data_IF_155174905448
#
_entry.id   IF_155174905448
#
_cell.length_a   1.000
_cell.length_b   1.000
_cell.length_c   1.000
_cell.angle_alpha   90.00
_cell.angle_beta   90.00
_cell.angle_gamma   90.00
#
_symmetry.space_group_name_H-M   'P 1'
#
loop_
_entity.id
_entity.type
_entity.pdbx_description
1 polymer ?
#
# COMPACT_ATOMS: atom_id res chain seq x y z
N UNK A 1 19.13 -19.80 -5.81
CA UNK A 1 19.16 -17.90 -6.05
C UNK A 1 19.11 -17.55 -7.26
N UNK A 2 19.84 -18.27 -8.51
CA UNK A 2 20.30 -17.33 -9.93
C UNK A 2 18.77 -17.44 -10.45
N UNK A 3 17.84 -18.19 -10.44
CA UNK A 3 16.18 -17.98 -11.05
C UNK A 3 15.74 -16.79 -10.48
N UNK A 4 15.43 -16.86 -9.54
CA UNK A 4 15.20 -15.93 -8.59
C UNK A 4 15.66 -13.98 -8.89
N UNK A 5 17.17 -13.81 -8.84
CA UNK A 5 17.96 -12.98 -9.83
C UNK A 5 17.58 -12.48 -10.96
N UNK A 6 17.06 -13.60 -11.44
CA UNK A 6 17.12 -13.31 -12.88
C UNK A 6 15.32 -12.91 -13.42
N UNK A 7 14.48 -13.11 -12.67
CA UNK A 7 13.26 -12.85 -12.61
C UNK A 7 13.08 -11.51 -11.84
N UNK A 8 13.64 -11.18 -10.63
CA UNK A 8 13.80 -9.63 -10.33
C UNK A 8 14.41 -8.76 -11.32
N UNK A 9 15.60 -9.40 -11.86
CA UNK A 9 16.13 -8.42 -12.97
C UNK A 9 14.90 -8.15 -14.26
N UNK A 10 14.23 -8.98 -14.70
CA UNK A 10 13.56 -9.06 -15.72
C UNK A 10 12.56 -7.85 -15.18
N UNK A 11 11.67 -8.01 -14.23
CA UNK A 11 10.71 -7.08 -13.94
C UNK A 11 11.44 -5.77 -13.67
N UNK A 12 12.39 -5.51 -13.06
CA UNK A 12 12.73 -4.21 -12.85
C UNK A 12 13.32 -3.70 -14.32
N UNK A 13 13.58 -4.01 -15.39
CA UNK A 13 14.00 -3.64 -16.92
C UNK A 13 12.36 -3.17 -17.16
N UNK A 14 11.27 -4.21 -17.03
CA UNK A 14 9.94 -3.68 -17.74
C UNK A 14 9.42 -2.55 -17.03
N UNK A 15 9.77 -2.49 -15.79
CA UNK A 15 8.84 -1.21 -14.93
C UNK A 15 10.19 -0.08 -15.52
N UNK A 16 11.01 -0.11 -15.76
CA UNK A 16 11.59 1.18 -16.59
C UNK A 16 12.17 2.33 -15.72
N UNK A 17 13.44 2.91 -15.02
CA UNK A 17 13.71 3.86 -13.89
C UNK A 17 12.62 4.66 -13.28
N UNK A 18 12.31 4.70 -11.99
CA UNK A 18 11.62 4.76 -10.91
C UNK A 18 11.76 6.44 -10.92
N UNK A 19 13.06 6.78 -11.38
CA UNK A 19 13.00 8.54 -11.53
C UNK A 19 12.51 9.30 -12.46
N UNK A 20 11.57 8.69 -13.29
CA UNK A 20 10.92 9.64 -14.47
C UNK A 20 9.58 9.63 -13.97
N UNK A 21 8.49 9.26 -13.23
CA UNK A 21 7.20 9.24 -12.34
C UNK A 21 7.12 10.45 -11.70
N UNK A 22 6.40 11.29 -12.24
CA UNK A 22 5.99 12.35 -11.24
C UNK A 22 5.14 11.85 -10.29
N UNK A 23 5.47 12.02 -8.81
CA UNK A 23 4.79 11.72 -7.99
C UNK A 23 3.92 12.51 -7.50
N UNK A 24 2.54 11.55 -7.50
CA UNK A 24 1.60 12.30 -7.48
C UNK A 24 0.97 11.94 -6.10
N UNK A 25 0.23 13.28 -4.89
CA UNK A 25 0.02 13.27 -3.51
C UNK A 25 -1.57 13.09 -3.63
N UNK A 26 -2.04 11.57 -2.72
CA UNK A 26 -3.12 11.98 -2.37
C UNK A 26 -3.36 12.81 -0.81
N UNK A 27 -4.64 13.85 -1.25
CA UNK A 27 -4.58 14.73 0.06
C UNK A 27 -5.37 13.51 1.11
N UNK A 28 -4.72 13.29 2.17
CA UNK A 28 -5.52 12.54 3.35
C UNK A 28 -6.00 13.28 3.99
N UNK A 29 -6.30 14.54 4.89
CA UNK A 29 -7.44 15.35 5.67
C UNK A 29 -6.21 16.93 5.59
N UNK A 30 -6.89 17.84 5.77
CA UNK A 30 -6.33 19.26 5.69
C UNK A 30 -5.58 19.61 6.78
N UNK A 31 -5.71 19.15 7.85
CA UNK A 31 -5.22 19.08 9.43
C UNK A 31 -3.73 18.31 9.13
N UNK A 32 -3.37 17.08 7.70
CA UNK A 32 -2.44 16.44 7.76
C UNK A 32 -1.51 16.71 6.72
N UNK A 33 -2.17 17.35 5.85
CA UNK A 33 -1.56 17.15 4.53
C UNK A 33 -0.27 17.98 4.74
N UNK A 34 -0.29 19.64 5.14
CA UNK A 34 0.85 20.85 5.20
C UNK A 34 1.94 19.50 5.91
N UNK A 35 1.86 19.08 6.78
CA UNK A 35 2.87 17.92 7.79
C UNK A 35 3.36 16.92 6.59
N UNK A 36 2.59 16.43 5.71
CA UNK A 36 2.69 15.73 4.90
C UNK A 36 3.39 16.01 3.77
N UNK A 37 3.39 17.22 3.36
CA UNK A 37 4.30 17.57 2.01
C UNK A 37 2.59 17.66 1.01
N UNK A 38 1.71 18.13 1.07
CA UNK A 38 0.81 18.31 0.89
C UNK A 38 -0.13 16.86 0.54
N UNK A 39 0.25 15.99 1.06
CA UNK A 39 -0.58 14.49 1.16
C UNK A 39 0.56 13.33 0.97
N UNK A 40 -0.23 12.15 0.67
CA UNK A 40 0.64 10.54 0.87
C UNK A 40 1.32 10.80 -0.44
N UNK A 41 2.20 9.83 -0.67
CA UNK A 41 2.59 9.83 -2.05
C UNK A 41 2.62 8.99 -2.63
N UNK A 42 2.49 8.92 -3.98
CA UNK A 42 1.89 7.30 -4.62
C UNK A 42 3.14 7.02 -4.89
N UNK A 43 4.16 7.09 -4.89
CA UNK A 43 5.93 6.53 -5.01
C UNK A 43 6.64 6.26 -3.57
N UNK A 44 5.76 6.68 -2.39
CA UNK A 44 6.31 6.43 -1.20
C UNK A 44 6.21 5.44 -0.38
N UNK A 45 6.80 4.68 0.63
CA UNK A 45 6.06 3.99 1.69
C UNK A 45 5.55 4.55 2.42
N UNK A 46 3.95 4.11 2.81
CA UNK A 46 3.59 4.71 4.12
C UNK A 46 3.44 3.70 5.20
N UNK A 47 3.63 3.95 6.56
CA UNK A 47 3.52 2.75 7.41
C UNK A 47 2.23 3.35 8.92
N UNK A 48 1.11 2.24 8.97
CA UNK A 48 -0.19 2.62 9.36
C UNK A 48 -0.17 1.86 10.37
N UNK A 49 -0.15 2.20 11.74
CA UNK A 49 -0.10 1.61 12.85
C UNK A 49 -1.51 1.80 13.73
N UNK A 50 -1.84 0.60 14.18
CA UNK A 50 -2.78 1.04 15.07
C UNK A 50 -2.52 1.54 16.35
N UNK A 51 -3.37 2.06 17.11
CA UNK A 51 -3.18 2.67 18.41
C UNK A 51 -2.70 2.04 19.31
N UNK A 52 -3.59 0.34 19.08
CA UNK A 52 -3.60 -0.58 20.19
C UNK A 52 -3.78 -1.86 19.64
N UNK A 53 -3.41 -2.94 19.81
CA UNK A 53 -3.18 -4.31 19.28
C UNK A 53 -4.71 -4.58 19.22
N UNK A 54 -6.28 -4.24 19.58
CA UNK A 54 -7.28 -4.14 19.14
C UNK A 54 -7.72 -3.50 18.30
N UNK A 55 -6.73 -2.79 17.90
CA UNK A 55 -7.59 -1.47 16.62
C UNK A 55 -6.60 -2.16 15.22
N UNK A 56 -6.59 -3.34 15.16
CA UNK A 56 -5.84 -4.33 13.88
C UNK A 56 -6.46 -3.87 12.42
N UNK A 57 -8.15 -4.48 13.29
CA UNK A 57 -8.63 -4.76 11.89
C UNK A 57 -9.42 -3.11 11.29
N UNK A 58 -9.20 -1.61 11.82
CA UNK A 58 -9.37 -0.51 12.01
C UNK A 58 -8.54 0.50 11.40
N UNK A 59 -6.88 -0.07 11.82
CA UNK A 59 -5.78 0.06 10.71
C UNK A 59 -5.55 -0.66 9.64
N UNK A 60 -5.95 -2.17 9.16
CA UNK A 60 -5.88 -2.87 7.88
C UNK A 60 -7.49 -2.01 7.06
N UNK A 61 -8.56 -1.31 7.38
CA UNK A 61 -9.75 -1.12 7.02
C UNK A 61 -9.36 -0.05 6.65
N UNK A 62 -8.80 0.82 6.84
CA UNK A 62 -8.40 2.24 6.59
C UNK A 62 -7.15 2.25 5.49
N UNK A 63 -5.64 1.43 5.68
CA UNK A 63 -5.25 0.87 4.37
C UNK A 63 -5.71 0.58 3.42
N UNK A 64 -7.05 -0.34 3.25
CA UNK A 64 -7.73 -0.52 2.48
C UNK A 64 -8.56 0.37 1.76
N UNK A 65 -8.83 1.61 2.53
CA UNK A 65 -9.79 2.55 1.79
C UNK A 65 -9.07 3.78 0.98
N UNK A 66 -7.41 3.56 1.41
CA UNK A 66 -6.43 4.63 0.93
C UNK A 66 -5.85 3.97 -0.28
N UNK A 67 -5.41 2.78 -0.40
CA UNK A 67 -5.99 1.51 -1.28
C UNK A 67 -6.63 2.21 -2.45
N UNK A 68 -7.95 2.10 -2.43
CA UNK A 68 -8.98 2.16 -3.28
C UNK A 68 -8.95 3.66 -3.56
N UNK A 69 -8.20 4.61 -2.43
CA UNK A 69 -8.39 6.12 -3.15
C UNK A 69 -6.96 6.22 -4.08
N UNK A 70 -5.99 5.61 -3.91
CA UNK A 70 -5.06 5.65 -5.24
C UNK A 70 -5.60 4.56 -6.06
N UNK A 71 -5.99 3.86 -6.23
CA UNK A 71 -6.49 3.08 -7.35
C UNK A 71 -7.65 3.82 -8.40
N UNK A 72 -8.60 4.67 -7.37
CA UNK A 72 -9.17 5.30 -7.83
C UNK A 72 -8.66 6.42 -9.36
N UNK A 73 -7.77 6.96 -8.42
CA UNK A 73 -6.89 8.29 -9.45
C UNK A 73 -5.82 7.31 -10.43
N UNK A 74 -5.61 6.05 -10.21
CA UNK A 74 -5.07 5.36 -11.14
C UNK A 74 -5.04 3.73 -10.81
N UNK A 75 -5.87 3.51 -11.99
CA UNK A 75 -6.28 2.19 -12.03
C UNK A 75 -4.75 1.06 -12.50
N UNK A 76 -4.47 0.18 -11.09
CA UNK A 76 -3.36 -0.14 -11.32
C UNK A 76 -4.24 -1.93 -11.00
N UNK A 77 -2.96 -3.09 -10.64
CA UNK A 77 -3.15 -4.32 -10.04
C UNK A 77 -2.81 -4.06 -8.80
N UNK A 78 -3.49 -4.50 -7.43
CA UNK A 78 -2.96 -4.59 -6.00
C UNK A 78 -2.32 -5.90 -5.70
N UNK A 79 -1.84 -6.02 -4.72
CA UNK A 79 -1.15 -7.08 -4.22
C UNK A 79 -1.59 -6.81 -2.58
N UNK A 80 -2.00 -7.37 -1.70
CA UNK A 80 -2.40 -7.77 -0.47
C UNK A 80 -1.63 -9.00 -0.15
N UNK A 81 -0.60 -8.89 0.85
CA UNK A 81 0.54 -9.96 1.48
C UNK A 81 0.03 -9.82 2.98
N UNK A 82 -0.49 -10.97 3.51
CA UNK A 82 -0.64 -11.69 5.09
C UNK A 82 0.42 -12.52 5.60
N UNK A 83 0.70 -12.10 6.52
CA UNK A 83 1.44 -13.42 7.49
C UNK A 83 0.45 -14.63 7.80
N UNK A 84 0.34 -15.56 7.95
CA UNK A 84 -0.12 -16.97 8.20
C UNK A 84 -0.92 -16.55 9.64
N UNK A 85 0.53 -16.31 10.54
CA UNK A 85 0.00 -16.15 11.81
C UNK A 85 -1.12 -14.94 11.89
N UNK A 86 -0.30 -13.83 11.69
CA UNK A 86 -1.75 -12.73 11.52
C UNK A 86 -2.60 -13.02 11.39
N UNK A 87 -3.12 -13.77 9.99
CA UNK A 87 -4.77 -14.34 9.63
C UNK A 87 -5.37 -15.10 10.38
N UNK A 88 -4.49 -16.05 11.65
CA UNK A 88 -5.06 -16.86 12.62
C UNK A 88 -5.54 -16.49 13.57
N UNK A 89 -4.53 -15.08 14.11
CA UNK A 89 -4.20 -14.39 15.54
C UNK A 89 -5.66 -13.25 15.51
N UNK A 90 -5.73 -12.45 13.72
CA UNK A 90 -6.60 -11.43 13.72
C UNK A 90 -7.90 -11.76 12.63
N UNK A 91 -7.79 -12.92 11.96
CA UNK A 91 -8.74 -12.86 10.74
C UNK A 91 -8.44 -13.00 9.55
N UNK A 92 -8.56 -13.86 8.44
CA UNK A 92 -8.42 -13.33 7.51
C UNK A 92 -8.81 -12.30 6.49
N UNK A 93 -8.28 -11.64 5.44
CA UNK A 93 -9.13 -10.73 5.00
C UNK A 93 -10.51 -11.73 3.88
N UNK A 94 -11.58 -11.23 4.15
CA UNK A 94 -12.52 -11.72 3.29
C UNK A 94 -13.01 -10.91 1.78
N UNK A 95 -12.02 -11.87 0.81
CA UNK A 95 -11.94 -11.25 -0.44
C UNK A 95 -13.57 -10.72 -1.13
N UNK A 96 -14.10 -11.42 -0.79
CA UNK A 96 -15.38 -11.05 -1.44
C UNK A 96 -16.22 -10.01 -0.91
N UNK A 97 -16.03 -9.41 -0.17
CA UNK A 97 -16.27 -8.25 0.56
C UNK A 97 -15.61 -6.93 0.21
N UNK A 98 -14.50 -7.21 -0.72
CA UNK A 98 -13.59 -5.62 -0.89
C UNK A 98 -14.31 -5.53 -2.64
#
# INVERSE_FOLDING_TARGET
MARLKRVIAEIEAEAGPASERLARRLPLARAFDSALGGGLADDALHEIAPARPTDGAAAMGFALALAGRFLSRRPASTLIVSEGFADQESGALYGPGL
#
